data_IF_266751132728
#
_entry.id   IF_266751132728
#
_cell.length_a   1.000
_cell.length_b   1.000
_cell.length_c   1.000
_cell.angle_alpha   90.00
_cell.angle_beta   90.00
_cell.angle_gamma   90.00
#
_symmetry.space_group_name_H-M   'P 1'
#
loop_
_entity.id
_entity.type
_entity.pdbx_description
1 polymer ?
#
# COMPACT_ATOMS: atom_id res chain seq x y z
N UNK A 1 2.83 9.27 13.55
CA UNK A 1 2.00 8.79 13.73
C UNK A 1 1.85 7.74 14.24
N UNK A 2 1.84 6.67 15.51
CA UNK A 2 1.48 5.51 16.04
C UNK A 2 0.52 4.56 15.09
N UNK A 3 1.36 3.59 14.64
CA UNK A 3 0.92 3.23 13.78
C UNK A 3 -0.14 1.95 14.39
N UNK A 4 -1.00 1.79 14.36
CA UNK A 4 -2.20 0.70 15.25
C UNK A 4 -1.38 -0.90 14.86
N UNK A 5 -1.94 -1.31 16.41
CA UNK A 5 -1.43 -3.17 15.95
C UNK A 5 -2.50 -3.44 14.79
N UNK A 6 -1.39 -4.34 13.95
CA UNK A 6 -1.99 -4.70 13.07
C UNK A 6 -2.09 -4.14 11.82
N UNK A 7 -1.33 -2.71 11.81
CA UNK A 7 -1.45 -1.84 10.39
C UNK A 7 -0.22 -1.58 10.28
N UNK A 8 -0.12 -1.17 9.14
CA UNK A 8 0.97 -0.51 8.41
C UNK A 8 0.75 0.74 7.78
N UNK A 9 1.38 1.32 7.75
CA UNK A 9 1.52 2.71 6.75
C UNK A 9 1.87 2.49 5.61
N UNK A 10 0.81 2.34 4.48
CA UNK A 10 0.94 2.45 3.26
C UNK A 10 1.56 4.04 2.44
N UNK A 11 2.57 4.09 2.07
CA UNK A 11 3.14 4.82 0.92
C UNK A 11 2.98 4.80 -0.38
N UNK A 12 2.66 5.58 -1.26
CA UNK A 12 2.93 5.44 -2.77
C UNK A 12 4.31 6.30 -3.49
N UNK A 13 4.48 5.48 -4.38
CA UNK A 13 6.16 6.11 -4.82
C UNK A 13 5.65 5.68 -6.55
N UNK A 14 6.15 6.58 -8.00
CA UNK A 14 5.96 6.43 -8.67
C UNK A 14 7.51 5.84 -9.39
N UNK A 15 7.00 4.74 -10.37
CA UNK A 15 8.58 3.85 -11.10
C UNK A 15 9.26 4.66 -11.40
N UNK A 16 10.19 4.49 -12.23
CA UNK A 16 11.25 4.51 -12.77
C UNK A 16 10.69 5.22 -13.92
N UNK A 17 10.15 4.23 -14.65
CA UNK A 17 9.53 4.31 -16.46
C UNK A 17 7.68 5.18 -15.83
N UNK A 18 7.58 5.86 -15.34
CA UNK A 18 6.51 6.26 -15.33
C UNK A 18 6.52 7.89 -15.45
N UNK A 19 5.79 8.49 -15.98
CA UNK A 19 5.29 10.03 -15.86
C UNK A 19 4.05 10.30 -15.61
N UNK A 20 3.83 10.57 -14.39
CA UNK A 20 2.12 10.94 -13.66
C UNK A 20 1.10 9.36 -13.80
N UNK A 21 0.71 9.10 -14.58
CA UNK A 21 -0.30 7.83 -14.95
C UNK A 21 0.07 7.27 -15.76
N UNK A 22 0.59 7.72 -16.63
CA UNK A 22 1.36 7.12 -17.72
C UNK A 22 2.07 6.13 -17.12
N UNK A 23 2.17 4.26 -17.53
CA UNK A 23 3.48 3.55 -17.73
C UNK A 23 3.92 3.24 -18.46
N UNK A 24 5.35 3.55 -18.91
CA UNK A 24 5.92 3.19 -20.26
C UNK A 24 6.52 2.25 -19.54
N UNK A 25 6.71 1.23 -18.64
CA UNK A 25 7.13 -0.48 -18.54
C UNK A 25 6.90 -0.82 -17.17
N UNK A 26 6.44 -1.62 -16.83
CA UNK A 26 5.95 -2.76 -16.02
C UNK A 26 7.16 -3.50 -15.23
N UNK A 27 8.40 -3.01 -15.88
CA UNK A 27 9.49 -3.48 -14.92
C UNK A 27 10.46 -1.98 -14.34
N UNK A 28 10.43 -2.38 -12.91
CA UNK A 28 11.49 -1.25 -12.13
C UNK A 28 12.45 -1.83 -12.32
N UNK A 29 13.90 -1.43 -13.11
CA UNK A 29 14.60 -2.25 -13.20
C UNK A 29 16.00 -1.23 -11.84
N UNK A 30 15.55 -0.38 -11.32
CA UNK A 30 16.37 0.04 -9.81
C UNK A 30 15.63 -0.86 -8.78
N UNK A 31 14.54 -1.48 -9.10
CA UNK A 31 14.20 -2.61 -7.75
C UNK A 31 13.80 -3.52 -8.07
N UNK A 32 14.41 -4.09 -8.79
CA UNK A 32 14.62 -5.58 -9.40
C UNK A 32 13.17 -6.05 -9.49
N UNK A 33 11.49 -5.46 -9.98
CA UNK A 33 10.94 -5.97 -9.74
C UNK A 33 10.81 -5.96 -11.18
N UNK A 34 10.19 -6.85 -12.10
CA UNK A 34 10.00 -7.71 -13.45
C UNK A 34 8.78 -8.50 -12.41
N UNK A 35 7.99 -8.18 -14.41
CA UNK A 35 6.78 -9.00 -14.79
C UNK A 35 5.05 -8.17 -13.44
N UNK A 36 5.50 -7.54 -13.23
CA UNK A 36 4.16 -7.05 -12.68
C UNK A 36 4.61 -5.73 -11.46
N UNK A 37 3.80 -4.88 -11.55
CA UNK A 37 3.91 -3.61 -10.35
C UNK A 37 2.81 -3.92 -9.18
N UNK A 38 1.99 -5.11 -8.68
CA UNK A 38 1.56 -5.61 -7.61
C UNK A 38 2.48 -5.82 -6.79
N UNK A 39 3.63 -4.89 -6.01
CA UNK A 39 4.39 -5.01 -5.27
C UNK A 39 4.06 -4.18 -3.66
N UNK A 40 4.31 -5.00 -2.80
CA UNK A 40 4.18 -3.85 -1.47
C UNK A 40 5.73 -4.30 -1.11
N UNK A 41 6.40 -3.03 -1.20
CA UNK A 41 7.97 -2.98 -0.20
C UNK A 41 7.56 -3.39 1.15
N UNK A 42 8.35 -4.24 1.78
CA UNK A 42 8.11 -4.31 3.13
C UNK A 42 9.18 -4.43 3.87
N UNK A 43 9.15 -4.01 5.39
CA UNK A 43 10.92 -4.47 6.24
C UNK A 43 10.76 -5.59 6.41
N UNK A 44 12.59 -6.35 6.55
CA UNK A 44 12.12 -7.71 6.93
C UNK A 44 11.73 -8.21 8.18
N UNK A 45 11.77 -7.02 8.98
CA UNK A 45 11.40 -7.20 10.34
C UNK A 45 9.87 -7.29 10.47
N UNK A 46 8.79 -6.11 9.69
CA UNK A 46 7.44 -6.09 9.67
C UNK A 46 6.92 -7.70 8.86
N UNK A 47 8.16 -8.02 7.70
CA UNK A 47 7.54 -9.89 7.60
C UNK A 47 7.02 -10.08 8.60
N UNK A 48 8.45 -11.05 9.42
CA UNK A 48 8.29 -11.61 10.64
C UNK A 48 7.34 -11.46 11.60
N UNK A 49 6.98 -10.09 12.11
CA UNK A 49 6.09 -9.53 13.03
C UNK A 49 5.17 -10.10 12.48
N UNK A 50 4.25 -9.77 11.25
CA UNK A 50 3.16 -10.29 10.59
C UNK A 50 3.52 -11.83 10.16
N UNK A 51 4.21 -12.40 10.34
CA UNK A 51 4.06 -13.77 10.06
C UNK A 51 3.86 -14.20 8.91
N UNK A 52 4.67 -13.41 7.85
CA UNK A 52 4.81 -13.74 6.26
C UNK A 52 6.13 -13.70 5.59
N UNK A 53 6.44 -14.25 4.39
CA UNK A 53 7.63 -14.72 3.60
C UNK A 53 7.64 -13.82 2.86
N UNK A 54 9.16 -13.56 2.34
CA UNK A 54 9.49 -13.09 1.26
C UNK A 54 8.75 -13.76 0.17
N UNK A 55 7.94 -12.92 -0.75
CA UNK A 55 7.22 -13.50 -2.12
C UNK A 55 5.48 -13.65 -1.74
N UNK A 56 5.22 -13.72 -0.82
CA UNK A 56 3.69 -13.75 -0.02
C UNK A 56 3.21 -13.36 -0.91
N UNK A 57 1.77 -13.36 -1.26
CA UNK A 57 0.92 -13.15 -1.84
C UNK A 57 -0.07 -12.18 -1.17
N UNK A 58 -0.82 -11.04 -0.81
CA UNK A 58 -1.22 -10.22 -0.19
C UNK A 58 -2.20 -9.55 -0.48
N UNK A 59 -3.67 -9.75 -0.18
CA UNK A 59 -4.86 -8.23 -0.48
C UNK A 59 -4.35 -7.23 0.89
N UNK A 60 -4.36 -6.02 0.01
CA UNK A 60 -4.32 -4.64 1.01
C UNK A 60 -5.86 -4.37 1.68
N UNK A 61 -6.07 -3.76 2.76
CA UNK A 61 -7.50 -3.63 3.09
C UNK A 61 -7.11 -1.91 3.95
N UNK A 62 -7.31 -1.03 3.22
CA UNK A 62 -8.03 0.36 4.48
C UNK A 62 -9.26 0.38 4.69
N UNK A 63 -9.19 0.59 5.88
CA UNK A 63 -10.43 1.15 6.97
C UNK A 63 -10.25 2.61 6.88
N UNK A 64 -12.17 3.08 6.75
CA UNK A 64 -12.50 4.17 6.60
C UNK A 64 -13.76 4.76 7.82
N UNK A 65 -13.79 5.31 8.51
CA UNK A 65 -15.05 5.58 9.05
C UNK A 65 -15.94 6.40 8.43
N UNK A 66 -17.22 6.02 8.26
CA UNK A 66 -18.31 6.43 7.03
C UNK A 66 -19.13 8.16 8.27
N UNK A 67 -19.79 8.16 7.62
CA UNK A 67 -20.72 9.40 8.25
C UNK A 67 -21.71 9.08 9.08
N UNK A 68 -22.12 8.21 9.28
CA UNK A 68 -23.03 7.26 10.16
C UNK A 68 -21.73 6.64 11.59
N UNK A 69 -20.69 6.53 11.25
CA UNK A 69 -19.76 5.56 12.30
C UNK A 69 -19.39 4.61 11.95
N UNK A 70 -19.98 3.86 11.25
CA UNK A 70 -19.23 2.96 10.68
C UNK A 70 -18.01 2.80 10.23
N UNK A 71 -17.97 1.65 9.46
CA UNK A 71 -16.51 1.58 9.06
C UNK A 71 -16.58 0.76 7.55
N UNK A 72 -16.24 1.58 6.51
CA UNK A 72 -16.36 0.89 5.58
C UNK A 72 -14.75 0.45 4.87
N UNK A 73 -14.80 -0.87 4.57
CA UNK A 73 -13.56 -1.20 4.04
C UNK A 73 -13.26 -1.20 2.75
N UNK A 74 -12.08 -0.92 2.20
CA UNK A 74 -11.53 -0.69 0.94
C UNK A 74 -10.62 -1.72 0.65
N UNK A 75 -10.18 -2.24 -0.85
CA UNK A 75 -9.36 -3.85 -1.16
C UNK A 75 -8.50 -3.39 -2.44
N UNK A 76 -6.93 -3.69 -2.42
CA UNK A 76 -6.32 -3.92 -3.41
C UNK A 76 -5.45 -5.17 -3.30
N UNK A 77 -6.05 -5.78 -4.66
CA UNK A 77 -5.67 -7.46 -4.54
C UNK A 77 -3.98 -7.68 -5.05
N UNK A 78 -3.73 -8.85 -4.69
CA UNK A 78 -2.90 -9.31 -5.55
C UNK A 78 -1.58 -8.56 -5.02
N UNK A 79 -0.54 -8.38 -4.27
CA UNK A 79 0.42 -8.01 -3.74
C UNK A 79 1.42 -8.94 -3.49
N UNK A 80 2.27 -9.00 -4.11
CA UNK A 80 3.59 -9.46 -4.14
C UNK A 80 4.28 -9.09 -2.96
N UNK A 81 4.86 -9.40 -1.62
CA UNK A 81 5.92 -8.77 -0.73
C UNK A 81 7.05 -8.86 -1.46
N UNK A 82 7.62 -8.14 -1.14
CA UNK A 82 9.34 -7.33 -1.36
C UNK A 82 9.97 -7.23 -0.29
N UNK A 83 10.97 -7.85 0.13
CA UNK A 83 11.85 -7.09 1.51
C UNK A 83 12.48 -5.95 0.68
N UNK A 84 12.28 -5.12 1.15
CA UNK A 84 12.92 -3.58 1.15
C UNK A 84 13.06 -3.15 2.50
N UNK A 85 14.29 -2.36 2.53
CA UNK A 85 14.67 -1.48 3.79
C UNK A 85 14.17 -0.03 3.51
N UNK A 86 12.85 -0.08 4.15
CA UNK A 86 11.91 0.62 4.83
C UNK A 86 12.00 0.63 6.18
N UNK A 87 11.48 1.95 7.00
CA UNK A 87 11.07 1.93 8.34
C UNK A 87 10.12 0.71 8.68
N UNK A 88 10.07 -0.07 9.80
CA UNK A 88 8.92 -0.90 10.38
C UNK A 88 7.98 0.36 10.26
N UNK A 89 7.07 -0.65 10.60
CA UNK A 89 5.38 0.17 10.58
C UNK A 89 5.15 0.42 9.18
N UNK A 90 6.34 0.26 7.92
CA UNK A 90 5.71 1.50 6.83
C UNK A 90 6.23 0.92 5.21
N UNK A 91 5.02 0.85 4.67
CA UNK A 91 4.84 0.14 3.43
C UNK A 91 5.07 0.94 2.28
N UNK A 92 5.68 0.25 1.27
CA UNK A 92 5.23 1.53 0.01
C UNK A 92 4.95 -0.03 -1.52
N UNK A 93 3.61 1.18 -2.19
CA UNK A 93 3.63 0.44 -3.35
C UNK A 93 3.42 1.55 -5.02
N UNK A 94 3.29 1.19 -5.96
CA UNK A 94 3.62 2.00 -7.03
C UNK A 94 2.12 2.20 -6.72
N UNK A 95 2.02 3.90 -7.34
CA UNK A 95 0.57 4.31 -8.24
C UNK A 95 0.63 3.93 -9.40
N UNK A 96 -0.70 3.87 -9.78
CA UNK A 96 -1.86 3.97 -9.03
C UNK A 96 -2.10 2.66 -8.38
N UNK A 97 -1.61 1.45 -8.33
CA UNK A 97 -2.26 0.26 -8.16
C UNK A 97 -3.03 0.17 -6.74
N UNK A 98 -2.77 1.21 -5.77
CA UNK A 98 -3.43 1.11 -4.45
C UNK A 98 -4.65 2.08 -4.32
N UNK A 99 -4.93 2.92 -5.80
CA UNK A 99 -6.25 4.20 -5.87
C UNK A 99 -7.36 3.31 -4.80
N UNK A 100 -7.75 1.79 -5.14
CA UNK A 100 -8.96 1.83 -4.87
C UNK A 100 -8.66 1.61 -3.41
N UNK A 101 -7.84 1.93 -2.74
CA UNK A 101 -8.18 1.78 -1.02
C UNK A 101 -8.55 3.28 -0.59
N UNK A 102 -8.56 4.27 -1.24
CA UNK A 102 -9.08 5.35 -1.14
C UNK A 102 -10.33 5.98 -1.57
N UNK A 103 -11.46 6.41 -0.27
CA UNK A 103 -12.68 6.51 -0.86
C UNK A 103 -12.66 8.02 -1.61
N UNK A 104 -13.35 8.38 -2.74
CA UNK A 104 -13.56 9.54 -3.90
C UNK A 104 -14.15 10.21 -2.22
N UNK A 105 -14.67 10.39 -1.37
CA UNK A 105 -15.68 11.78 -0.26
C UNK A 105 -14.37 11.67 0.64
N UNK A 106 -13.67 11.26 0.87
CA UNK A 106 -12.69 11.32 2.16
C UNK A 106 -11.13 12.10 1.88
N UNK A 107 -12.03 13.31 1.99
CA UNK A 107 -11.07 14.72 1.56
C UNK A 107 -10.36 14.84 3.12
N UNK A 108 -8.79 15.63 3.24
CA UNK A 108 -8.86 15.68 4.54
C UNK A 108 -9.29 17.37 4.89
N UNK A 109 -10.17 17.13 5.99
CA UNK A 109 -11.23 17.59 6.83
C UNK A 109 -10.55 19.96 6.67
N UNK A 110 -8.90 19.85 6.48
CA UNK A 110 -8.56 21.26 6.77
C UNK A 110 -7.95 21.54 5.56
N UNK A 111 -7.50 20.82 4.51
CA UNK A 111 -6.91 21.32 2.78
C UNK A 111 -7.34 20.85 1.76
N UNK A 112 -8.48 20.14 2.14
CA UNK A 112 -9.06 19.87 0.36
C UNK A 112 -8.58 18.75 -0.56
N UNK A 113 -6.86 18.41 0.47
CA UNK A 113 -6.31 17.32 -0.72
C UNK A 113 -6.92 15.91 -0.37
N UNK A 114 -6.69 14.90 -1.40
CA UNK A 114 -6.52 13.48 -0.89
C UNK A 114 -5.55 12.97 0.26
N UNK A 115 -6.09 12.01 1.17
CA UNK A 115 -5.37 11.49 2.10
C UNK A 115 -4.20 10.41 1.24
N UNK A 116 -3.82 10.83 0.13
CA UNK A 116 -2.88 9.76 -0.64
C UNK A 116 -1.97 9.47 0.11
N UNK A 117 -1.28 10.59 0.21
CA UNK A 117 0.11 10.57 0.93
C UNK A 117 0.65 9.31 2.22
N UNK A 118 -0.82 8.98 2.61
CA UNK A 118 -0.18 8.15 3.60
C UNK A 118 -1.94 7.33 4.26
N UNK A 119 -1.64 5.76 3.88
CA UNK A 119 -3.01 5.13 4.28
C UNK A 119 -2.56 4.09 5.05
N UNK A 120 -3.63 4.41 5.59
CA UNK A 120 -2.88 3.04 7.36
C UNK A 120 -3.93 1.69 6.36
N UNK A 121 -3.18 0.87 6.32
CA UNK A 121 -3.84 -0.34 5.66
C UNK A 121 -3.25 -1.93 7.18
N UNK A 122 -4.06 -2.89 6.64
CA UNK A 122 -3.64 -4.17 7.22
C UNK A 122 -3.59 -5.21 5.87
N UNK A 123 -2.68 -6.27 6.15
CA UNK A 123 -2.57 -7.29 5.52
C UNK A 123 -3.06 -8.37 5.53
N UNK A 124 -4.20 -8.79 4.62
CA UNK A 124 -4.70 -10.09 4.55
C UNK A 124 -4.24 -10.95 3.10
N UNK A 125 -3.72 -12.39 3.94
CA UNK A 125 -3.92 -13.69 3.09
C UNK A 125 -4.01 -14.19 2.24
N UNK A 126 -3.80 -13.89 0.49
CA UNK A 126 -4.45 -14.66 -0.58
C UNK A 126 -4.87 -15.73 -0.10
N UNK A 127 -5.82 -16.25 -0.06
CA UNK A 127 -6.05 -17.95 -0.35
C UNK A 127 -6.33 -18.41 -1.16
#
# INVERSE_FOLDING_TARGET
>A
MPVPAGRLILQTMRSHDQYNTTIYGLDDRYRGVKGGRRVLFISAQDLESFGYAAGDRVDLISEWTTADGGVEERRAEDFRLVPYPTPQGNVAAYYPETNPLIPLDHVARKSNTPVSKAVTIRLQRRG
#
